data_IF_098718328145
#
_entry.id   IF_098718328145
#
_cell.length_a   1.000
_cell.length_b   1.000
_cell.length_c   1.000
_cell.angle_alpha   90.00
_cell.angle_beta   90.00
_cell.angle_gamma   90.00
#
_symmetry.space_group_name_H-M   'P 1'
#
loop_
_entity.id
_entity.type
_entity.pdbx_description
1 polymer ?
#
# COMPACT_ATOMS: atom_id res chain seq x y z
N UNK A 1 12.79 1.57 -18.97
CA UNK A 1 12.17 1.71 -17.58
C UNK A 1 12.36 2.25 -16.63
N UNK A 2 12.26 4.09 -16.56
CA UNK A 2 13.13 4.52 -15.06
C UNK A 2 12.32 4.01 -13.66
N UNK A 3 12.93 3.49 -12.87
CA UNK A 3 12.66 3.14 -11.21
C UNK A 3 11.80 4.40 -10.94
N UNK A 4 10.53 4.39 -9.83
CA UNK A 4 9.70 5.25 -9.08
C UNK A 4 10.90 5.26 -8.17
N UNK A 5 11.09 6.58 -8.00
CA UNK A 5 11.54 6.75 -6.69
C UNK A 5 10.88 7.79 -5.75
N UNK A 6 9.51 7.26 -5.55
CA UNK A 6 8.64 8.68 -4.65
C UNK A 6 8.46 7.21 -3.36
N UNK A 7 7.68 7.60 -2.74
CA UNK A 7 6.73 6.83 -1.99
C UNK A 7 5.54 5.98 -2.49
N UNK A 8 5.83 4.59 -1.72
CA UNK A 8 4.47 3.84 -2.40
C UNK A 8 3.88 3.08 -1.54
N UNK A 9 2.58 2.73 -0.81
CA UNK A 9 1.57 2.06 -0.45
C UNK A 9 1.20 0.89 -1.35
N UNK A 10 1.68 0.04 -1.02
CA UNK A 10 1.05 -1.57 -1.95
C UNK A 10 0.29 -2.35 -0.93
N UNK A 11 -0.71 -2.10 -1.68
CA UNK A 11 -1.55 -3.38 -0.58
C UNK A 11 -2.03 -4.75 -1.92
N UNK A 12 -1.74 -5.79 -1.05
CA UNK A 12 -1.80 -7.30 -1.80
C UNK A 12 -2.96 -7.89 -1.26
N UNK A 13 -3.85 -8.62 -2.05
CA UNK A 13 -4.57 -9.10 -1.70
C UNK A 13 -4.34 -10.78 -0.77
N UNK A 14 -4.43 -11.16 0.11
CA UNK A 14 -3.96 -12.92 0.80
C UNK A 14 -4.11 -13.61 -0.34
N UNK A 15 -5.48 -14.04 -0.67
CA UNK A 15 -5.77 -15.22 -1.89
C UNK A 15 -4.68 -14.92 -2.77
N UNK A 16 -4.30 -13.88 -3.46
CA UNK A 16 -3.67 -13.49 -4.63
C UNK A 16 -2.31 -13.77 -4.78
N UNK A 17 -1.54 -13.77 -6.26
CA UNK A 17 -0.28 -14.18 -6.15
C UNK A 17 0.48 -12.83 -5.66
N UNK A 18 1.42 -13.42 -5.32
CA UNK A 18 2.51 -12.45 -4.33
C UNK A 18 3.40 -11.69 -5.43
N UNK A 19 2.81 -10.57 -6.28
CA UNK A 19 3.62 -9.90 -7.51
C UNK A 19 4.58 -9.07 -7.07
N UNK A 20 4.84 -8.48 -5.93
CA UNK A 20 6.08 -7.85 -5.34
C UNK A 20 6.82 -8.24 -6.31
N UNK A 21 7.80 -8.97 -5.80
CA UNK A 21 8.69 -9.47 -6.55
C UNK A 21 9.02 -9.11 -8.08
N UNK A 22 8.02 -9.14 -8.31
CA UNK A 22 8.10 -8.37 -9.85
C UNK A 22 7.96 -7.02 -10.17
N UNK A 23 7.53 -6.05 -8.57
CA UNK A 23 7.26 -4.75 -8.74
C UNK A 23 8.51 -3.96 -7.89
N UNK A 24 9.22 -5.04 -7.24
CA UNK A 24 10.08 -4.61 -6.21
C UNK A 24 11.25 -4.14 -6.76
N UNK A 25 12.09 -4.55 -7.92
CA UNK A 25 12.85 -3.73 -9.11
C UNK A 25 12.65 -2.59 -9.51
N UNK A 26 11.54 -2.63 -9.63
CA UNK A 26 10.83 -1.06 -10.30
C UNK A 26 10.92 0.24 -9.17
N UNK A 27 10.85 -0.13 -8.17
CA UNK A 27 10.07 0.90 -6.76
C UNK A 27 11.53 1.35 -5.99
N UNK A 28 12.54 2.15 -6.05
CA UNK A 28 13.45 2.68 -5.52
C UNK A 28 13.06 3.69 -4.55
N UNK A 29 12.44 4.31 -4.06
CA UNK A 29 11.58 4.64 -2.80
C UNK A 29 11.17 3.94 -1.55
N UNK A 30 10.48 4.85 -1.17
CA UNK A 30 9.94 4.21 -0.19
C UNK A 30 8.82 3.18 -0.05
N UNK A 31 8.63 2.15 0.05
CA UNK A 31 7.20 1.09 0.23
C UNK A 31 7.01 0.71 1.26
N UNK A 32 5.45 1.26 1.75
CA UNK A 32 4.93 0.04 2.75
C UNK A 32 3.93 -0.55 1.95
N UNK A 33 4.42 -1.60 2.31
CA UNK A 33 3.45 -3.14 2.35
C UNK A 33 1.88 -3.23 3.28
N UNK A 34 0.83 -3.24 2.54
CA UNK A 34 -0.23 -4.38 3.34
C UNK A 34 -1.05 -5.18 2.90
N UNK A 35 -0.84 -5.90 3.73
CA UNK A 35 -1.83 -7.57 3.48
C UNK A 35 -3.42 -7.16 3.34
N UNK A 36 -4.33 -7.15 2.61
CA UNK A 36 -5.42 -7.02 2.57
C UNK A 36 -6.65 -8.82 2.77
N UNK A 37 -7.20 -8.96 3.56
CA UNK A 37 -7.94 -10.54 3.32
C UNK A 37 -8.52 -10.46 2.06
N UNK A 38 -8.91 -11.66 1.46
CA UNK A 38 -9.89 -11.78 0.05
C UNK A 38 -9.13 -12.00 -1.03
N UNK A 39 -9.85 -12.12 -2.19
CA UNK A 39 -9.03 -12.06 -3.44
C UNK A 39 -8.71 -11.18 -4.22
N UNK A 40 -8.45 -10.95 -5.39
CA UNK A 40 -8.15 -9.65 -6.18
C UNK A 40 -9.34 -8.97 -6.55
N UNK A 41 -10.37 -9.38 -6.46
CA UNK A 41 -11.58 -8.99 -6.75
C UNK A 41 -12.60 -8.51 -5.44
N UNK A 42 -12.73 -9.32 -4.18
CA UNK A 42 -12.80 -8.63 -3.25
C UNK A 42 -12.72 -7.79 -2.20
N UNK A 43 -11.13 -7.37 -3.06
CA UNK A 43 -10.59 -6.30 -2.12
C UNK A 43 -10.41 -5.05 -2.54
N UNK A 44 -11.82 -4.95 -3.30
CA UNK A 44 -12.02 -3.42 -3.38
C UNK A 44 -13.72 -3.41 -2.76
N UNK A 45 -14.06 -4.10 -2.03
CA UNK A 45 -15.65 -4.42 -1.68
C UNK A 45 -15.48 -4.34 0.03
N UNK A 46 -16.47 -3.90 0.32
CA UNK A 46 -16.59 -4.45 1.69
C UNK A 46 -16.32 -6.00 2.66
N UNK A 47 -15.71 -6.35 3.46
CA UNK A 47 -14.93 -5.41 4.54
C UNK A 47 -13.46 -4.86 4.33
N UNK A 48 -12.75 -5.53 2.70
CA UNK A 48 -11.36 -5.33 2.77
C UNK A 48 -11.32 -3.85 2.08
N UNK A 49 -12.06 -3.36 1.75
CA UNK A 49 -11.79 -2.18 1.14
C UNK A 49 -11.89 -0.84 2.42
N UNK A 50 -12.64 -1.35 3.35
CA UNK A 50 -12.52 -0.77 4.25
C UNK A 50 -11.16 -0.51 5.29
N UNK A 51 -10.20 -1.76 5.15
CA UNK A 51 -9.22 -1.79 5.98
C UNK A 51 -8.08 -0.95 4.99
N UNK A 52 -7.76 -0.81 3.56
CA UNK A 52 -7.36 -0.08 2.91
C UNK A 52 -7.55 1.33 3.05
N UNK A 53 -8.63 1.62 3.47
CA UNK A 53 -9.23 3.16 4.18
C UNK A 53 -8.74 3.68 5.36
N UNK A 54 -8.54 2.89 6.03
CA UNK A 54 -8.13 2.63 7.58
C UNK A 54 -6.32 3.02 7.48
N UNK A 55 -5.86 2.23 6.69
CA UNK A 55 -4.64 2.21 6.27
C UNK A 55 -4.14 3.31 5.85
N UNK A 56 -4.59 3.90 4.92
CA UNK A 56 -4.61 5.18 4.20
C UNK A 56 -4.98 6.75 4.97
N UNK A 57 -6.06 6.37 5.95
CA UNK A 57 -6.09 7.38 7.05
C UNK A 57 -4.80 7.37 8.18
N UNK A 58 -3.87 5.97 8.67
CA UNK A 58 -3.11 6.30 9.21
C UNK A 58 -1.86 6.45 8.58
N UNK A 59 -1.68 6.15 7.46
CA UNK A 59 -0.74 6.68 6.62
C UNK A 59 0.14 8.43 6.10
N UNK A 60 -1.36 8.93 6.03
CA UNK A 60 -1.84 10.65 5.97
C UNK A 60 -1.37 11.33 7.48
N UNK A 61 -2.11 10.75 8.32
CA UNK A 61 -2.37 11.43 9.72
C UNK A 61 -0.74 11.03 10.44
N UNK A 62 -0.30 10.35 9.76
CA UNK A 62 1.52 10.27 10.67
C UNK A 62 2.25 10.90 9.33
N UNK A 63 1.76 11.49 8.29
CA UNK A 63 2.47 12.19 7.57
C UNK A 63 2.36 13.51 7.67
N UNK A 64 1.03 14.24 8.13
CA UNK A 64 0.71 15.21 8.64
C UNK A 64 1.54 15.65 9.89
N UNK A 65 1.63 14.47 11.28
CA UNK A 65 2.47 14.60 12.38
C UNK A 65 3.85 14.78 12.39
N UNK A 66 4.33 14.15 11.51
CA UNK A 66 6.06 14.21 10.87
C UNK A 66 6.02 16.24 10.13
N UNK A 67 4.86 16.27 9.56
CA UNK A 67 5.05 17.60 8.89
C UNK A 67 4.63 18.89 9.73
N UNK A 68 3.90 18.96 10.61
CA UNK A 68 3.81 19.68 11.74
C UNK A 68 5.26 19.72 13.02
N UNK A 69 5.68 18.80 12.82
CA UNK A 69 7.18 18.54 13.44
C UNK A 69 8.63 19.06 13.11
N UNK A 70 8.78 19.41 11.62
CA UNK A 70 9.67 19.74 10.43
C UNK A 70 9.54 21.28 10.80
#
# INVERSE_FOLDING_TARGET
>A
LIPYSGEVLYFSAEEGKELFTEWGPLLKGRVNKYSVPGSHEEIVDSPAVEKIAMYLLNEFEGIIEKSILL
#
